data_IF_743606271393
#
_entry.id   IF_743606271393
#
_cell.length_a   1.000
_cell.length_b   1.000
_cell.length_c   1.000
_cell.angle_alpha   90.00
_cell.angle_beta   90.00
_cell.angle_gamma   90.00
#
_symmetry.space_group_name_H-M   'P 1'
#
loop_
_entity.id
_entity.type
_entity.pdbx_description
1 polymer ?
#
# COMPACT_ATOMS: atom_id res chain seq x y z
N UNK A 1 -36.67 -70.64 32.65
CA UNK A 1 -36.31 -70.45 31.09
C UNK A 1 -36.90 -69.69 30.45
N UNK A 2 -36.87 -68.23 30.91
CA UNK A 2 -35.80 -67.29 31.41
C UNK A 2 -35.40 -66.74 30.20
N UNK A 3 -35.68 -65.53 29.85
CA UNK A 3 -36.59 -64.21 29.96
C UNK A 3 -36.57 -63.05 29.15
N UNK A 4 -37.63 -62.19 28.68
CA UNK A 4 -37.64 -61.13 27.23
C UNK A 4 -36.44 -60.31 28.08
N UNK A 5 -36.44 -59.49 26.40
CA UNK A 5 -35.34 -58.40 26.72
C UNK A 5 -36.62 -57.03 26.84
N UNK A 6 -36.48 -56.04 27.53
CA UNK A 6 -37.08 -54.54 28.18
C UNK A 6 -35.67 -53.72 28.50
N UNK A 7 -36.11 -52.91 27.51
CA UNK A 7 -35.42 -51.03 27.63
C UNK A 7 -34.87 -50.76 28.95
N UNK A 8 -33.80 -49.97 28.67
CA UNK A 8 -33.48 -48.84 28.86
C UNK A 8 -32.54 -47.91 29.12
N UNK A 9 -32.24 -46.63 28.61
CA UNK A 9 -31.56 -45.54 27.95
C UNK A 9 -29.94 -45.64 29.09
N UNK A 10 -29.12 -45.21 28.35
CA UNK A 10 -28.04 -44.37 28.97
C UNK A 10 -27.04 -43.56 27.59
N UNK A 11 -26.96 -42.46 27.14
CA UNK A 11 -26.15 -41.38 26.38
C UNK A 11 -24.38 -42.11 27.01
N UNK A 12 -23.75 -41.80 25.81
CA UNK A 12 -22.38 -42.06 25.74
C UNK A 12 -22.02 -41.28 24.45
N UNK A 13 -22.23 -39.64 24.85
CA UNK A 13 -20.46 -39.17 24.09
C UNK A 13 -20.35 -39.29 22.39
N UNK A 14 -20.74 -38.67 21.94
CA UNK A 14 -20.22 -37.98 20.59
C UNK A 14 -19.06 -36.96 20.90
N UNK A 15 -18.00 -37.23 21.03
CA UNK A 15 -16.59 -36.38 21.36
C UNK A 15 -15.66 -36.97 20.33
N UNK A 16 -15.40 -36.97 19.26
CA UNK A 16 -14.40 -36.93 18.44
C UNK A 16 -14.07 -35.41 18.21
N UNK A 17 -12.35 -35.49 18.97
CA UNK A 17 -12.08 -34.10 19.81
C UNK A 17 -12.13 -32.81 18.33
N UNK A 18 -12.90 -31.62 17.88
CA UNK A 18 -12.03 -30.37 17.55
C UNK A 18 -10.59 -29.96 18.24
N UNK A 19 -9.72 -30.78 17.55
CA UNK A 19 -8.22 -30.31 18.28
C UNK A 19 -7.28 -30.25 17.22
N UNK A 20 -7.75 -29.69 15.90
CA UNK A 20 -6.66 -29.53 15.15
C UNK A 20 -6.81 -27.71 14.68
N UNK A 21 -7.87 -26.92 15.31
CA UNK A 21 -8.09 -25.58 14.77
C UNK A 21 -7.73 -24.47 15.58
N UNK A 22 -6.90 -25.14 16.70
CA UNK A 22 -6.02 -24.02 17.77
C UNK A 22 -4.71 -23.77 17.03
N UNK A 23 -4.14 -24.98 17.06
CA UNK A 23 -1.83 -24.70 16.83
C UNK A 23 -2.09 -23.93 15.68
N UNK A 24 -2.97 -24.33 14.46
CA UNK A 24 -2.59 -23.08 13.54
C UNK A 24 -2.88 -21.45 13.74
N UNK A 25 -3.73 -21.34 14.37
CA UNK A 25 -3.99 -19.97 14.57
C UNK A 25 -3.03 -19.38 15.90
N UNK A 26 -2.57 -20.07 16.79
CA UNK A 26 -1.32 -19.49 17.54
C UNK A 26 0.00 -18.88 16.74
N UNK A 27 0.63 -20.22 15.79
CA UNK A 27 1.73 -19.53 15.07
C UNK A 27 1.51 -18.63 14.28
N UNK A 28 0.85 -18.53 14.10
CA UNK A 28 0.62 -17.04 12.46
C UNK A 28 0.31 -15.61 12.98
N UNK A 29 -0.74 -15.88 14.66
CA UNK A 29 -0.46 -14.57 15.53
C UNK A 29 1.03 -14.58 16.45
N UNK A 30 1.63 -15.62 16.84
CA UNK A 30 2.58 -15.10 16.82
C UNK A 30 4.13 -14.77 15.70
N UNK A 31 3.82 -15.09 14.63
CA UNK A 31 4.81 -14.56 13.71
C UNK A 31 4.70 -13.15 13.40
N UNK A 32 3.38 -13.13 13.19
CA UNK A 32 2.93 -11.14 12.94
C UNK A 32 3.34 -10.30 14.36
N UNK A 33 3.07 -10.73 15.55
CA UNK A 33 3.54 -10.39 16.44
C UNK A 33 4.99 -9.93 16.59
N UNK A 34 5.82 -10.59 16.31
CA UNK A 34 7.36 -10.88 15.86
C UNK A 34 7.44 -9.50 15.01
N UNK A 35 6.77 -9.68 14.14
CA UNK A 35 6.87 -8.52 12.95
C UNK A 35 6.55 -6.95 13.69
N UNK A 36 5.94 -6.76 13.98
CA UNK A 36 5.37 -5.93 14.72
C UNK A 36 6.51 -5.45 16.22
N UNK A 37 7.19 -6.72 16.83
CA UNK A 37 8.23 -6.39 17.44
C UNK A 37 9.81 -5.53 16.78
N UNK A 38 9.72 -6.55 15.62
CA UNK A 38 10.89 -5.60 15.03
C UNK A 38 10.63 -3.89 14.37
N UNK A 39 9.52 -3.97 13.97
CA UNK A 39 9.02 -2.68 13.37
C UNK A 39 9.41 -1.95 14.52
N UNK A 40 8.91 -1.83 15.94
CA UNK A 40 9.17 -0.72 16.88
C UNK A 40 10.76 -1.09 17.35
N UNK A 41 11.46 -2.15 17.30
CA UNK A 41 12.44 -2.44 18.08
C UNK A 41 13.66 -3.08 17.26
N UNK A 42 14.12 -2.85 15.98
CA UNK A 42 14.79 -2.96 15.67
C UNK A 42 15.80 -1.47 15.65
N UNK A 43 16.65 -1.46 15.82
CA UNK A 43 17.95 -0.19 15.43
C UNK A 43 17.63 0.27 13.69
N UNK A 44 16.87 1.11 13.46
CA UNK A 44 16.92 1.30 11.69
C UNK A 44 17.65 2.90 11.84
N UNK A 45 18.31 3.13 10.91
CA UNK A 45 19.25 4.24 10.57
C UNK A 45 18.11 4.82 9.99
N UNK A 46 17.92 6.41 9.83
CA UNK A 46 17.82 6.92 8.70
C UNK A 46 18.49 7.40 7.59
N UNK A 47 18.41 7.16 5.96
CA UNK A 47 19.34 6.92 4.97
C UNK A 47 18.54 7.63 4.13
N UNK A 48 17.40 8.05 4.28
CA UNK A 48 16.54 9.37 3.63
C UNK A 48 15.56 9.70 3.86
N UNK A 49 15.11 11.00 3.73
CA UNK A 49 13.67 11.31 3.74
C UNK A 49 13.45 12.78 3.27
N UNK A 50 12.12 13.12 3.08
CA UNK A 50 11.49 14.24 2.59
C UNK A 50 9.93 14.66 4.09
N UNK A 51 10.64 15.20 4.77
CA UNK A 51 10.26 16.14 6.24
C UNK A 51 8.76 17.40 5.48
N UNK A 52 9.42 17.14 4.19
CA UNK A 52 8.11 18.14 3.73
C UNK A 52 8.30 19.87 4.37
N UNK A 53 9.37 20.23 5.16
CA UNK A 53 9.56 21.82 6.14
C UNK A 53 9.87 22.42 5.15
N UNK A 54 9.98 22.32 4.07
CA UNK A 54 10.64 23.55 2.86
C UNK A 54 9.64 24.16 2.52
N UNK A 55 9.64 25.17 1.70
CA UNK A 55 8.71 26.21 0.81
C UNK A 55 7.96 25.29 -0.28
N UNK A 56 8.77 25.14 -1.15
CA UNK A 56 8.62 24.34 -2.03
C UNK A 56 8.87 22.73 -2.49
N UNK A 57 8.25 22.11 -3.12
CA UNK A 57 8.98 20.38 -3.08
C UNK A 57 10.33 20.27 -3.95
N UNK A 58 11.08 19.56 -3.07
CA UNK A 58 12.22 19.09 -3.37
C UNK A 58 12.27 18.64 -4.83
N UNK A 59 12.89 19.31 -5.91
CA UNK A 59 13.11 19.39 -6.89
C UNK A 59 14.34 18.28 -7.13
N UNK A 60 15.50 18.05 -6.37
CA UNK A 60 16.23 17.17 -6.01
C UNK A 60 15.92 15.89 -5.93
N UNK A 61 14.65 15.88 -4.92
CA UNK A 61 13.93 14.29 -4.56
C UNK A 61 13.10 14.03 -5.76
N UNK A 62 12.21 14.84 -6.44
CA UNK A 62 11.25 14.60 -7.04
C UNK A 62 10.76 14.89 -8.30
N UNK A 63 10.30 14.58 -8.85
CA UNK A 63 9.52 14.74 -10.00
C UNK A 63 8.03 14.01 -10.69
N UNK A 64 7.76 14.94 -11.31
CA UNK A 64 6.28 15.03 -12.26
C UNK A 64 6.09 13.76 -13.23
N UNK A 65 5.26 12.79 -13.18
CA UNK A 65 4.31 12.57 -14.01
C UNK A 65 3.40 13.31 -15.04
N UNK A 66 3.85 13.70 -16.31
CA UNK A 66 2.25 14.57 -17.03
C UNK A 66 1.47 14.28 -17.45
N UNK A 67 0.37 14.23 -17.38
CA UNK A 67 -0.63 13.51 -18.37
C UNK A 67 -1.23 12.20 -17.97
N UNK A 68 -2.13 12.08 -19.02
CA UNK A 68 -3.38 10.94 -18.45
C UNK A 68 -2.41 9.70 -19.06
N UNK A 69 -1.82 9.96 -19.91
CA UNK A 69 -0.93 8.33 -20.67
C UNK A 69 -2.22 7.24 -20.95
N UNK A 70 -3.21 7.80 -21.63
CA UNK A 70 -4.48 6.50 -22.08
C UNK A 70 -4.68 5.93 -20.72
N UNK A 71 -5.08 6.73 -19.72
CA UNK A 71 -5.56 6.53 -18.72
C UNK A 71 -4.74 5.45 -17.51
N UNK A 72 -3.36 5.37 -17.60
CA UNK A 72 -1.94 4.88 -16.64
C UNK A 72 -2.44 3.72 -16.36
N UNK A 73 -2.94 2.77 -17.63
CA UNK A 73 -3.51 1.44 -17.38
C UNK A 73 -4.43 1.09 -16.79
N UNK A 74 -5.23 2.28 -15.70
CA UNK A 74 -6.32 1.91 -15.03
C UNK A 74 -7.84 2.20 -15.52
N UNK A 75 -7.28 2.80 -16.93
CA UNK A 75 -8.80 3.58 -17.14
C UNK A 75 -8.92 5.08 -16.57
N UNK A 76 -8.02 5.69 -15.66
CA UNK A 76 -7.79 6.77 -15.09
C UNK A 76 -8.62 8.03 -15.94
N UNK A 77 -9.33 8.91 -15.17
CA UNK A 77 -9.86 10.14 -15.56
C UNK A 77 -8.94 11.30 -15.50
N UNK A 78 -8.20 11.28 -14.51
CA UNK A 78 -6.88 12.46 -14.43
C UNK A 78 -5.91 12.34 -15.23
N UNK A 79 -6.20 14.00 -15.32
CA UNK A 79 -4.69 15.02 -16.19
C UNK A 79 -3.70 15.09 -14.83
N UNK A 80 -2.66 14.28 -14.64
CA UNK A 80 -1.63 14.63 -13.65
C UNK A 80 -0.35 16.29 -14.39
N UNK A 81 -1.04 17.15 -13.42
CA UNK A 81 0.42 18.39 -13.84
C UNK A 81 1.40 18.10 -13.28
N UNK A 82 2.52 19.07 -14.08
CA UNK A 82 3.78 19.46 -13.48
C UNK A 82 3.47 20.68 -12.21
N UNK A 83 3.47 19.79 -10.92
CA UNK A 83 2.98 20.52 -9.76
C UNK A 83 2.27 21.60 -9.69
N UNK A 84 1.68 21.80 -10.31
CA UNK A 84 0.25 22.76 -10.70
C UNK A 84 -0.85 22.41 -9.46
N UNK A 85 -0.89 20.96 -8.80
CA UNK A 85 -1.68 20.23 -8.03
C UNK A 85 -0.81 19.84 -7.04
N UNK A 86 0.46 19.77 -6.63
CA UNK A 86 0.95 19.95 -5.55
C UNK A 86 1.54 21.08 -4.93
N UNK A 87 1.59 21.01 -3.47
CA UNK A 87 2.31 22.33 -2.44
C UNK A 87 2.43 21.87 -1.17
N UNK A 88 3.69 22.48 -1.01
CA UNK A 88 3.82 22.25 0.75
C UNK A 88 2.94 23.40 1.62
N UNK A 89 2.34 22.94 2.72
CA UNK A 89 1.64 23.78 3.20
C UNK A 89 1.31 23.37 4.56
N UNK A 90 2.27 23.87 5.56
CA UNK A 90 2.15 23.18 7.34
C UNK A 90 2.67 22.42 7.63
N UNK A 91 4.17 22.40 6.90
CA UNK A 91 5.08 21.23 7.13
C UNK A 91 4.59 19.59 6.32
N UNK A 92 3.79 20.04 5.26
CA UNK A 92 3.26 18.47 4.89
C UNK A 92 2.78 18.59 2.90
N UNK A 93 2.98 18.30 2.09
CA UNK A 93 3.16 18.04 0.95
C UNK A 93 1.53 17.60 1.04
N UNK A 94 0.78 18.31 0.54
CA UNK A 94 -0.67 18.33 -0.09
C UNK A 94 -0.54 18.18 -1.76
N UNK A 95 -1.51 17.03 -1.87
CA UNK A 95 -1.60 16.57 -2.98
C UNK A 95 -3.20 16.38 -3.36
N UNK A 96 -3.52 17.59 -4.48
CA UNK A 96 -4.89 18.20 -4.57
C UNK A 96 -5.41 17.72 -6.04
N UNK A 97 -6.54 16.66 -5.99
CA UNK A 97 -7.42 16.62 -7.28
C UNK A 97 -8.23 17.18 -7.45
N UNK A 98 -8.81 18.02 -8.15
CA UNK A 98 -9.94 18.93 -8.88
C UNK A 98 -10.21 18.75 -9.96
N UNK A 99 -11.68 18.80 -9.98
CA UNK A 99 -12.48 18.76 -11.23
C UNK A 99 -12.83 19.90 -11.77
N UNK A 100 -11.33 20.08 -12.79
CA UNK A 100 -11.16 21.34 -13.80
C UNK A 100 -11.20 20.84 -15.05
N UNK A 101 -10.90 21.21 -16.18
CA UNK A 101 -10.71 20.72 -17.37
C UNK A 101 -9.54 21.39 -18.09
N UNK A 102 -8.99 20.42 -18.31
CA UNK A 102 -7.61 20.45 -19.14
C UNK A 102 -7.42 20.11 -20.67
N UNK A 103 -7.38 20.92 -21.24
CA UNK A 103 -7.45 20.07 -22.84
C UNK A 103 -5.69 19.82 -23.06
N UNK A 104 -5.32 18.51 -23.99
CA UNK A 104 -3.91 18.36 -24.59
C UNK A 104 -4.45 17.77 -26.06
N UNK A 105 -3.89 18.86 -26.81
CA UNK A 105 -4.45 18.15 -28.43
C UNK A 105 -6.00 18.29 -28.41
N UNK A 106 -6.50 17.05 -29.10
CA UNK A 106 -7.81 17.05 -28.85
C UNK A 106 -8.77 16.28 -28.09
N UNK A 107 -7.82 15.84 -26.79
CA UNK A 107 -8.69 15.14 -25.83
C UNK A 107 -8.81 16.51 -24.73
N UNK A 108 -9.80 15.78 -23.93
CA UNK A 108 -10.42 16.83 -22.88
C UNK A 108 -10.72 15.93 -21.15
N UNK A 109 -9.85 16.23 -20.40
CA UNK A 109 -9.80 15.58 -19.34
C UNK A 109 -11.27 16.90 -18.44
N UNK A 110 -11.57 16.34 -17.10
CA UNK A 110 -12.32 17.09 -16.43
C UNK A 110 -11.67 17.25 -14.89
N UNK A 111 -10.31 16.36 -14.92
CA UNK A 111 -10.23 16.09 -13.29
C UNK A 111 -8.56 16.48 -13.85
N UNK A 112 -7.96 17.18 -12.60
CA UNK A 112 -6.33 17.29 -12.75
C UNK A 112 -5.99 16.89 -11.11
N UNK A 113 -4.76 16.15 -11.07
CA UNK A 113 -4.01 16.27 -10.06
C UNK A 113 -2.38 15.77 -10.36
N UNK A 114 -1.56 15.27 -9.01
CA UNK A 114 -0.30 15.16 -8.93
C UNK A 114 0.18 13.46 -8.96
N UNK A 115 0.96 13.25 -9.55
CA UNK A 115 1.91 12.13 -9.73
C UNK A 115 3.30 12.69 -9.84
N UNK A 116 3.90 11.66 -8.52
CA UNK A 116 5.62 12.20 -8.70
C UNK A 116 5.84 10.94 -8.14
N UNK A 117 7.17 11.13 -8.19
CA UNK A 117 8.46 10.10 -8.01
C UNK A 117 9.58 10.56 -7.89
N UNK A 118 10.22 9.49 -7.16
CA UNK A 118 11.84 9.57 -7.06
C UNK A 118 12.62 8.85 -8.28
N UNK A 119 12.19 8.55 -9.70
CA UNK A 119 12.97 7.75 -10.55
C UNK A 119 13.84 8.88 -10.53
N UNK A 120 15.14 8.10 -11.07
CA UNK A 120 16.79 8.49 -11.37
C UNK A 120 16.74 9.74 -9.96
N UNK A 121 16.21 9.87 -9.33
CA UNK A 121 17.13 10.93 -7.90
C UNK A 121 17.07 10.21 -6.84
N UNK A 122 16.19 8.99 -6.43
CA UNK A 122 16.62 7.94 -5.29
C UNK A 122 15.56 6.70 -5.65
N UNK A 123 16.54 6.32 -5.47
CA UNK A 123 15.77 4.39 -5.19
C UNK A 123 16.77 3.86 -4.02
N UNK A 124 16.00 2.92 -3.57
CA UNK A 124 16.34 1.84 -2.42
C UNK A 124 15.86 0.44 -2.54
N UNK A 125 17.00 -0.44 -2.08
CA UNK A 125 16.72 -1.53 -2.10
C UNK A 125 16.65 -2.42 -0.68
N UNK A 126 15.76 -2.97 -0.38
CA UNK A 126 15.50 -3.39 1.15
C UNK A 126 15.49 -2.41 1.96
N UNK A 127 14.75 -2.43 3.28
CA UNK A 127 14.92 -1.28 4.48
C UNK A 127 13.32 -1.01 5.33
N UNK A 128 12.77 -0.35 5.31
CA UNK A 128 11.92 0.24 6.77
C UNK A 128 11.54 0.93 5.22
N UNK A 129 10.28 1.14 4.65
CA UNK A 129 10.16 2.54 4.35
C UNK A 129 8.70 2.58 4.67
N UNK A 130 8.17 4.02 4.84
CA UNK A 130 7.40 4.69 5.54
C UNK A 130 6.87 6.05 5.25
N UNK A 131 5.21 6.34 5.30
CA UNK A 131 4.90 7.58 4.87
C UNK A 131 3.83 7.71 6.23
N UNK A 132 3.63 9.19 6.70
CA UNK A 132 2.28 9.25 7.37
C UNK A 132 1.51 10.47 6.74
N UNK A 133 0.30 9.96 6.17
CA UNK A 133 -0.35 9.94 5.50
C UNK A 133 -1.90 10.21 5.99
N UNK A 134 -3.01 11.38 4.97
CA UNK A 134 -4.21 11.51 5.81
C UNK A 134 -4.77 11.33 4.03
N UNK A 135 -5.89 10.23 3.97
CA UNK A 135 -6.47 10.34 2.69
C UNK A 135 -7.75 11.15 2.18
N UNK A 136 -8.18 11.68 1.41
CA UNK A 136 -9.19 12.51 0.74
C UNK A 136 -10.75 11.29 1.15
N UNK A 137 -11.73 11.42 1.39
CA UNK A 137 -12.84 10.89 0.89
C UNK A 137 -13.83 11.06 -0.20
N UNK A 138 -13.68 10.25 -0.62
CA UNK A 138 -15.20 10.49 -1.91
C UNK A 138 -15.17 8.95 -2.78
N UNK A 139 -16.17 8.76 -3.48
CA UNK A 139 -16.45 7.81 -4.98
C UNK A 139 -15.28 8.28 -5.99
N UNK A 140 -14.45 6.82 -6.19
CA UNK A 140 -13.66 7.16 -7.60
C UNK A 140 -12.18 7.75 -7.68
N UNK A 141 -12.04 8.50 -6.04
CA UNK A 141 -10.38 8.90 -5.39
C UNK A 141 -9.76 7.65 -5.51
N UNK A 142 -8.74 7.49 -5.65
CA UNK A 142 -7.52 6.66 -5.54
C UNK A 142 -6.24 7.27 -5.32
N UNK A 143 -6.38 7.40 -3.93
CA UNK A 143 -4.88 7.64 -3.42
C UNK A 143 -3.78 6.84 -3.39
N UNK A 144 -2.55 6.95 -3.92
CA UNK A 144 -1.39 5.57 -3.21
C UNK A 144 -0.31 6.08 -3.05
N UNK A 145 0.77 5.96 -2.07
CA UNK A 145 2.18 5.84 -2.05
C UNK A 145 2.37 3.77 -2.15
N UNK A 146 3.26 3.79 -2.79
CA UNK A 146 3.65 2.77 -4.13
C UNK A 146 5.31 2.62 -4.34
N UNK A 147 5.58 1.66 -5.32
CA UNK A 147 7.15 2.01 -5.24
C UNK A 147 7.43 0.71 -6.44
N UNK A 148 8.31 1.27 -7.45
CA UNK A 148 8.27 0.26 -9.16
C UNK A 148 9.92 0.47 -8.94
N UNK A 149 10.11 -1.06 -9.63
CA UNK A 149 11.12 -1.06 -9.77
C UNK A 149 12.22 -0.10 -10.76
N UNK A 150 13.35 -0.10 -10.34
CA UNK A 150 13.97 0.69 -11.03
C UNK A 150 14.78 0.91 -12.57
N UNK A 151 14.67 -0.52 -12.65
CA UNK A 151 14.92 -1.05 -14.19
C UNK A 151 13.39 -1.24 -15.08
N UNK A 152 12.48 -0.46 -14.83
CA UNK A 152 11.16 -0.41 -15.26
C UNK A 152 11.25 0.25 -17.33
N UNK A 153 12.33 1.18 -17.01
CA UNK A 153 12.60 1.73 -18.51
C UNK A 153 13.25 0.39 -19.03
N UNK A 154 14.07 -0.58 -18.93
CA UNK A 154 14.38 -1.88 -19.56
C UNK A 154 13.62 -2.68 -19.61
N UNK A 155 13.20 -3.17 -18.61
CA UNK A 155 12.48 -4.72 -18.90
C UNK A 155 10.50 -4.35 -18.66
N UNK A 156 10.28 -3.31 -18.33
CA UNK A 156 8.75 -2.75 -18.41
C UNK A 156 8.29 -3.57 -17.15
N UNK A 157 6.89 -2.90 -17.30
CA UNK A 157 5.91 -3.74 -15.84
C UNK A 157 5.00 -5.15 -17.00
N UNK A 158 4.82 -6.08 -16.13
CA UNK A 158 5.05 -6.15 -14.38
C UNK A 158 6.36 -6.89 -14.32
N UNK A 159 7.29 -6.94 -15.27
CA UNK A 159 8.96 -7.80 -14.93
C UNK A 159 9.53 -6.62 -14.01
N UNK A 160 9.36 -5.26 -13.75
CA UNK A 160 10.49 -4.81 -12.97
C UNK A 160 10.16 -4.40 -11.77
N UNK A 161 8.59 -5.46 -11.37
CA UNK A 161 8.00 -5.98 -9.85
C UNK A 161 7.19 -4.24 -9.71
N UNK A 162 6.42 -4.12 -8.96
CA UNK A 162 5.63 -3.20 -8.04
C UNK A 162 5.06 -3.08 -6.72
N UNK A 163 5.25 -2.82 -5.31
CA UNK A 163 5.29 -2.56 -4.57
C UNK A 163 4.27 -1.69 -3.77
N UNK A 164 2.93 -1.90 -3.58
CA UNK A 164 2.31 -0.94 -3.13
C UNK A 164 1.85 -1.24 -1.89
N UNK A 165 2.06 0.20 -1.02
CA UNK A 165 3.06 0.05 0.29
C UNK A 165 1.23 0.46 0.78
N UNK A 166 0.67 0.75 0.38
CA UNK A 166 -0.76 1.62 0.20
C UNK A 166 -1.64 2.11 -0.84
N UNK A 167 -2.70 1.54 -0.95
CA UNK A 167 -3.62 2.15 -1.50
C UNK A 167 -5.08 2.32 -1.10
N UNK A 168 -5.87 3.09 -1.15
CA UNK A 168 -6.83 3.40 -0.81
C UNK A 168 -7.76 3.55 -1.96
N UNK A 169 -9.52 3.53 -1.61
CA UNK A 169 -10.50 3.50 -2.48
C UNK A 169 -11.18 4.54 -1.74
N UNK A 170 -11.74 5.45 -2.40
CA UNK A 170 -12.19 6.85 -1.16
C UNK A 170 -13.63 6.70 -0.94
N UNK A 171 -14.34 5.47 -1.61
CA UNK A 171 -15.86 5.07 -1.01
C UNK A 171 -15.69 4.30 0.35
N UNK A 172 -14.79 3.31 0.67
CA UNK A 172 -14.48 2.93 1.91
C UNK A 172 -13.28 3.53 2.76
N UNK A 173 -13.38 4.53 3.70
CA UNK A 173 -12.85 5.06 3.93
C UNK A 173 -12.10 4.45 5.85
N UNK A 174 -13.08 2.75 5.49
CA UNK A 174 -12.21 2.08 6.77
C UNK A 174 -11.14 0.90 6.50
N UNK A 175 -10.56 0.73 5.00
CA UNK A 175 -9.90 -0.19 4.25
C UNK A 175 -8.97 0.35 3.62
N UNK A 176 -7.93 -0.11 3.80
CA UNK A 176 -6.72 -0.26 2.63
C UNK A 176 -6.04 -1.36 2.28
N UNK A 177 -5.31 -1.32 1.10
CA UNK A 177 -4.83 -2.58 0.72
C UNK A 177 -3.30 -2.20 0.65
N UNK A 178 -2.22 -3.30 0.55
CA UNK A 178 -1.16 -3.55 0.24
C UNK A 178 -0.64 -4.53 -0.66
N UNK A 179 0.18 -4.42 -1.74
CA UNK A 179 -0.21 -4.88 -2.88
C UNK A 179 0.78 -5.11 -3.59
N UNK A 180 1.23 -6.59 -4.20
CA UNK A 180 2.90 -6.81 -4.55
C UNK A 180 2.31 -7.79 -6.07
N UNK A 181 2.56 -7.24 -7.18
CA UNK A 181 2.67 -6.94 -8.39
C UNK A 181 4.19 -7.77 -9.07
N UNK A 182 4.03 -8.94 -9.74
CA UNK A 182 5.24 -9.46 -10.71
C UNK A 182 4.47 -10.36 -11.79
N UNK A 183 5.75 -11.05 -12.50
CA UNK A 183 5.67 -11.50 -13.56
C UNK A 183 4.46 -12.51 -13.23
N UNK A 184 3.30 -13.01 -13.83
CA UNK A 184 2.50 -14.02 -13.38
C UNK A 184 1.58 -13.95 -12.51
N UNK A 185 1.56 -12.57 -11.28
CA UNK A 185 0.59 -12.79 -10.21
C UNK A 185 0.73 -10.67 -10.40
N UNK A 186 -0.05 -10.05 -11.57
CA UNK A 186 -0.06 -8.30 -11.95
C UNK A 186 -1.91 -8.04 -11.37
N UNK A 187 -2.10 -7.29 -11.93
CA UNK A 187 -3.32 -6.96 -11.95
C UNK A 187 -4.27 -7.15 -11.19
N UNK A 188 -5.47 -7.43 -11.09
CA UNK A 188 -6.30 -8.21 -10.33
C UNK A 188 -5.83 -9.21 -9.92
N UNK A 189 -4.53 -9.96 -10.22
CA UNK A 189 -3.99 -11.07 -9.59
C UNK A 189 -2.78 -11.30 -8.69
N UNK A 190 -2.75 -9.18 -9.01
CA UNK A 190 -1.99 -9.09 -7.39
C UNK A 190 -1.54 -9.69 -6.07
N UNK A 191 -1.00 -9.99 -5.08
CA UNK A 191 -1.07 -10.46 -4.04
C UNK A 191 -1.70 -9.60 -3.14
N UNK A 192 -2.62 -9.42 -2.82
CA UNK A 192 -2.81 -8.40 -1.79
C UNK A 192 -3.44 -8.90 -0.47
N UNK A 193 -3.11 -8.21 0.61
CA UNK A 193 -3.85 -8.03 1.95
C UNK A 193 -4.17 -6.84 1.90
N UNK A 194 -5.42 -6.66 3.01
CA UNK A 194 -6.35 -5.30 3.48
C UNK A 194 -6.38 -5.24 5.04
N UNK A 195 -6.12 -4.27 5.24
CA UNK A 195 -6.64 -3.60 6.88
C UNK A 195 -7.76 -2.75 6.91
N UNK A 196 -8.59 -3.15 7.90
CA UNK A 196 -9.56 -2.38 8.03
C UNK A 196 -9.76 -2.20 9.37
N UNK A 197 -10.07 -0.89 9.81
CA UNK A 197 -9.95 -0.28 11.16
C UNK A 197 -11.42 -0.10 11.29
N UNK A 198 -11.46 -0.24 12.67
CA UNK A 198 -12.75 -0.56 13.49
C UNK A 198 -12.47 0.87 14.60
N UNK A 199 -13.73 1.28 14.70
CA UNK A 199 -14.59 1.98 15.80
C UNK A 199 -13.89 1.68 17.37
N UNK A 200 -13.38 2.57 18.41
CA UNK A 200 -13.57 3.82 18.43
C UNK A 200 -12.00 5.02 17.14
N UNK A 201 -11.47 4.02 16.43
CA UNK A 201 -10.49 4.42 15.64
C UNK A 201 -10.71 5.53 14.84
N UNK A 202 -10.66 6.99 14.81
CA UNK A 202 -10.37 7.29 13.44
C UNK A 202 -10.08 6.83 12.24
N UNK A 203 -10.91 6.82 11.18
CA UNK A 203 -11.16 6.25 10.03
C UNK A 203 -9.82 6.73 9.11
N UNK A 204 -9.26 6.46 7.64
CA UNK A 204 -8.16 6.55 7.11
C UNK A 204 -8.38 8.45 6.23
N UNK A 205 -9.35 8.75 6.29
CA UNK A 205 -9.97 10.07 5.68
C UNK A 205 -9.76 11.38 7.03
N UNK A 206 -10.01 10.97 8.70
CA UNK A 206 -9.99 11.26 10.12
C UNK A 206 -9.20 11.87 10.11
N UNK A 207 -7.83 11.35 10.66
CA UNK A 207 -6.56 10.87 10.87
C UNK A 207 -5.31 10.45 10.31
N UNK A 208 -4.20 11.19 10.50
CA UNK A 208 -3.23 10.20 10.03
C UNK A 208 -2.41 9.24 10.65
N UNK A 209 -1.82 8.20 9.42
CA UNK A 209 -1.78 6.92 9.85
C UNK A 209 -0.47 7.08 9.02
N UNK A 210 0.23 5.88 9.50
CA UNK A 210 1.92 5.68 9.31
C UNK A 210 1.57 4.30 8.61
N UNK A 211 2.05 4.36 7.01
CA UNK A 211 2.09 3.36 6.28
C UNK A 211 3.13 3.04 6.03
N UNK A 212 3.73 1.41 6.20
CA UNK A 212 4.89 1.10 5.65
C UNK A 212 5.19 0.02 5.66
N UNK A 213 6.38 -0.48 4.88
CA UNK A 213 7.11 -2.16 4.46
C UNK A 213 8.17 -1.71 5.67
N UNK A 214 8.42 -3.06 5.83
CA UNK A 214 9.61 -3.60 5.61
C UNK A 214 9.95 -4.70 4.63
N UNK A 215 11.24 -4.92 3.79
CA UNK A 215 11.28 -5.08 2.78
C UNK A 215 12.56 -5.76 2.99
N UNK A 216 13.40 -7.23 3.13
CA UNK A 216 14.29 -8.12 3.03
C UNK A 216 14.69 -8.63 1.67
N UNK A 217 15.92 -9.17 1.69
CA UNK A 217 16.22 -10.69 0.73
C UNK A 217 14.52 -11.83 0.26
N UNK A 218 14.31 -12.02 1.61
CA UNK A 218 13.53 -13.07 2.08
C UNK A 218 12.01 -12.70 2.06
N UNK A 219 11.59 -11.42 2.40
CA UNK A 219 10.26 -10.84 2.20
C UNK A 219 9.94 -9.94 2.57
N UNK A 220 8.93 -9.05 1.58
CA UNK A 220 8.12 -7.91 2.29
C UNK A 220 6.82 -7.93 3.46
N UNK A 221 6.74 -7.41 4.10
CA UNK A 221 5.91 -6.87 5.69
C UNK A 221 5.46 -5.56 5.28
N UNK A 222 3.69 -5.82 5.10
CA UNK A 222 3.35 -4.02 5.35
C UNK A 222 2.40 -4.16 6.64
N UNK A 223 2.68 -2.95 7.40
CA UNK A 223 1.95 -2.59 8.41
C UNK A 223 1.25 -1.05 8.22
N UNK A 224 0.40 -0.78 8.92
CA UNK A 224 -0.34 0.59 9.75
C UNK A 224 -0.07 0.81 10.46
N UNK A 225 0.43 1.73 11.26
CA UNK A 225 0.67 2.38 12.64
C UNK A 225 1.35 0.93 13.23
N UNK A 226 2.03 0.14 12.80
CA UNK A 226 3.39 -0.55 13.57
C UNK A 226 2.27 -1.86 13.91
N UNK A 227 0.84 -1.63 13.16
CA UNK A 227 0.16 -3.81 12.90
C UNK A 227 0.40 -4.13 11.61
N UNK A 228 1.19 -5.46 11.78
CA UNK A 228 1.12 -6.02 10.75
C UNK A 228 -0.10 -6.41 10.19
N UNK A 229 -0.35 -6.63 8.65
CA UNK A 229 -1.37 -6.77 8.36
C UNK A 229 -1.27 -7.69 6.59
N UNK A 230 -0.34 -7.74 5.97
CA UNK A 230 0.09 -8.67 5.51
C UNK A 230 1.97 -8.64 4.82
N UNK A 231 2.01 -10.21 4.88
CA UNK A 231 3.09 -10.50 4.53
C UNK A 231 3.17 -11.24 3.52
N UNK A 232 4.61 -11.23 2.45
CA UNK A 232 4.55 -11.73 1.58
C UNK A 232 6.04 -12.23 1.24
N UNK A 233 6.56 -13.80 1.07
CA UNK A 233 7.68 -14.13 1.17
C UNK A 233 8.05 -14.34 -0.55
N UNK A 234 9.70 -14.45 -0.56
CA UNK A 234 10.18 -14.91 -1.77
C UNK A 234 9.78 -16.54 -2.08
N UNK A 235 9.75 -17.51 -0.63
CA UNK A 235 9.89 -18.53 -0.71
C UNK A 235 8.14 -18.95 -1.20
N UNK A 236 7.19 -18.57 -1.01
CA UNK A 236 5.78 -18.52 -1.10
C UNK A 236 5.65 -18.13 -2.58
N UNK A 237 6.43 -17.15 -3.37
CA UNK A 237 6.33 -16.94 -4.72
C UNK A 237 6.86 -18.00 -5.34
N UNK A 238 7.86 -18.13 -5.02
CA UNK A 238 8.86 -19.36 -5.79
C UNK A 238 8.09 -20.63 -5.85
N UNK A 239 7.61 -20.86 -4.34
CA UNK A 239 7.07 -22.37 -4.32
C UNK A 239 5.58 -22.35 -5.68
N UNK A 240 5.03 -21.45 -6.47
CA UNK A 240 4.27 -21.12 -7.40
C UNK A 240 4.77 -21.67 -8.37
N UNK A 241 6.03 -21.46 -8.72
CA UNK A 241 6.81 -21.30 -10.02
C UNK A 241 6.77 -20.09 -10.67
N UNK A 242 6.51 -19.06 -9.71
CA UNK A 242 6.28 -17.62 -9.99
C UNK A 242 7.99 -16.43 -9.52
N UNK A 243 8.36 -16.21 -10.60
CA UNK A 243 9.97 -15.03 -9.97
C UNK A 243 9.66 -14.52 -9.05
N UNK A 244 10.60 -14.34 -7.85
CA UNK A 244 10.45 -12.77 -7.06
C UNK A 244 11.41 -12.25 -7.94
N UNK A 245 11.28 -10.72 -8.01
CA UNK A 245 11.83 -9.74 -8.64
C UNK A 245 12.01 -8.12 -7.51
N UNK A 246 11.64 -8.71 -6.30
CA UNK A 246 11.60 -7.55 -5.34
C UNK A 246 13.47 -7.75 -4.77
N UNK A 247 14.53 -8.08 -5.94
CA UNK A 247 16.01 -7.98 -5.57
C UNK A 247 16.66 -6.88 -5.94
N UNK A 248 15.91 -5.90 -7.21
CA UNK A 248 16.70 -4.74 -7.36
C UNK A 248 16.33 -3.40 -6.01
N UNK A 249 16.64 -2.39 -7.04
CA UNK A 249 16.38 -0.94 -6.66
C UNK A 249 15.24 -0.66 -7.02
N UNK A 250 14.05 0.32 -6.00
CA UNK A 250 12.93 0.58 -6.23
C UNK A 250 12.91 2.04 -6.19
N UNK A 251 12.00 2.64 -6.88
CA UNK A 251 11.81 4.30 -6.20
C UNK A 251 10.23 4.70 -5.92
N UNK A 252 10.26 5.87 -5.13
CA UNK A 252 9.02 5.97 -4.71
C UNK A 252 7.92 6.87 -5.55
N UNK A 253 6.66 6.23 -5.58
CA UNK A 253 5.45 6.97 -6.25
C UNK A 253 4.60 7.59 -5.21
N UNK A 254 4.45 8.77 -5.21
CA UNK A 254 2.95 9.03 -4.67
C UNK A 254 2.11 10.08 -5.55
N UNK A 255 0.60 9.44 -5.50
CA UNK A 255 -0.53 9.98 -6.42
C UNK A 255 -1.60 9.71 -5.97
N UNK A 256 -2.52 10.88 -6.03
CA UNK A 256 -3.91 11.05 -6.06
C UNK A 256 -4.71 10.66 -7.25
N UNK A 257 -5.57 9.25 -7.96
CA UNK A 257 -5.87 9.17 -8.86
C UNK A 257 -7.31 9.31 -8.58
N UNK A 258 -7.92 9.95 -10.22
CA UNK A 258 -9.27 10.11 -10.12
C UNK A 258 -9.77 9.22 -11.19
N UNK A 259 -10.27 8.32 -11.19
CA UNK A 259 -11.56 7.36 -11.54
C UNK A 259 -10.44 6.12 -11.83
N UNK A 260 -10.82 5.25 -12.40
CA UNK A 260 -10.55 4.08 -13.01
C UNK A 260 -11.14 2.37 -12.38
N UNK A 261 -10.55 1.70 -13.07
CA UNK A 261 -11.17 0.23 -13.24
C UNK A 261 -11.67 -0.09 -11.81
N UNK A 262 -10.86 -0.15 -10.81
CA UNK A 262 -10.96 -0.39 -9.32
C UNK A 262 -11.75 0.29 -8.48
N UNK A 263 -11.33 1.82 -8.33
CA UNK A 263 -12.28 2.94 -7.36
C UNK A 263 -13.04 2.76 -7.54
N UNK A 264 -13.92 2.60 -9.48
CA UNK A 264 -15.14 3.40 -9.90
C UNK A 264 -14.73 4.63 -10.09
N UNK A 265 -15.98 5.12 -10.50
CA UNK A 265 -15.69 6.69 -11.10
C UNK A 265 -16.29 7.76 -10.03
N UNK A 266 -15.77 8.71 -10.34
CA UNK A 266 -16.77 10.13 -9.08
C UNK A 266 -18.00 10.14 -9.97
N UNK A 267 -18.98 10.23 -8.73
CA UNK A 267 -20.49 10.99 -9.27
C UNK A 267 -20.58 12.27 -8.54
N UNK A 268 -21.77 12.67 -8.57
CA UNK A 268 -21.71 14.20 -8.12
C UNK A 268 -21.63 14.73 -7.06
N UNK A 269 -21.97 13.25 -6.14
CA UNK A 269 -21.24 13.51 -4.49
C UNK A 269 -20.03 13.10 -3.73
N UNK A 270 -18.87 13.03 -5.20
CA UNK A 270 -17.86 13.02 -4.87
C UNK A 270 -17.12 14.26 -4.55
N UNK A 271 -16.92 14.45 -3.47
CA UNK A 271 -16.42 16.21 -3.06
C UNK A 271 -15.28 16.46 -3.59
N UNK A 272 -14.95 17.62 -4.24
CA UNK A 272 -13.67 18.48 -4.86
C UNK A 272 -13.41 19.65 -4.66
N UNK A 273 -12.48 20.19 -4.14
CA UNK A 273 -11.23 19.55 -4.74
C UNK A 273 -11.28 18.60 -3.37
N UNK A 274 -10.18 17.71 -3.45
CA UNK A 274 -9.96 16.24 -2.76
C UNK A 274 -8.52 16.45 -2.44
N UNK A 275 -7.96 15.90 -1.21
CA UNK A 275 -6.77 16.26 -0.42
C UNK A 275 -6.00 15.41 0.37
N UNK A 276 -4.77 15.09 -0.13
CA UNK A 276 -4.07 13.87 0.55
C UNK A 276 -2.80 14.66 1.07
N UNK A 277 -2.80 14.07 2.52
CA UNK A 277 -2.07 15.24 2.92
C UNK A 277 -0.77 14.00 3.72
N UNK A 278 0.33 14.06 3.49
CA UNK A 278 1.66 13.51 3.43
C UNK A 278 2.28 14.22 4.40
N UNK A 279 2.72 14.14 5.50
CA UNK A 279 3.65 14.70 6.64
C UNK A 279 4.72 14.14 6.37
N UNK A 280 5.62 13.13 6.28
CA UNK A 280 6.61 12.45 5.86
C UNK A 280 6.50 11.81 5.05
N UNK A 281 8.09 11.18 4.07
CA UNK A 281 8.53 9.84 3.35
C UNK A 281 9.80 9.67 4.46
N UNK A 282 9.93 7.97 4.79
CA UNK A 282 11.54 8.21 5.88
C UNK A 282 11.79 6.95 4.89
N UNK A 283 13.04 6.56 4.88
CA UNK A 283 13.54 5.27 4.42
C UNK A 283 14.89 4.88 5.57
N UNK A 284 14.82 4.08 5.89
CA UNK A 284 15.41 3.36 6.87
C UNK A 284 16.37 1.82 6.53
N UNK A 285 17.50 1.80 7.18
CA UNK A 285 18.03 0.41 6.29
C UNK A 285 18.38 0.11 8.00
N UNK A 286 18.57 -1.42 8.24
CA UNK A 286 18.82 -1.69 9.23
C UNK A 286 20.35 -1.57 10.04
N UNK A 287 20.56 -1.26 11.21
CA UNK A 287 22.20 -0.66 11.54
C UNK A 287 22.45 -2.29 11.92
N UNK A 288 23.73 -2.39 11.57
CA UNK A 288 24.28 -4.02 12.24
C UNK A 288 24.74 -3.50 13.53
N UNK A 289 25.15 -4.62 14.38
CA UNK A 289 26.17 -4.27 15.49
C UNK A 289 28.02 -4.21 14.98
N UNK A 290 27.64 -4.25 14.09
CA UNK A 290 29.24 -4.15 13.43
C UNK A 290 29.43 -2.47 13.11
N UNK A 291 28.42 -1.27 13.60
CA UNK A 291 28.69 -0.23 13.22
C UNK A 291 29.26 0.78 14.31
N UNK A 292 29.48 -0.34 15.33
CA UNK A 292 30.17 0.59 16.38
C UNK A 292 31.40 0.29 17.23
#
# INVERSE_FOLDING_TARGET
>A
MTIAKSKVFKYVAVLVGFIFFGILTTSCVAALKEYEAMIKNTRWKLVWSDEFDGKVIDTSKWKYDIGNNNGWGNNEWQYYTEGKNAWIENGMLVIEARKETVKEGNKTFNYTSTRMKTEGKFSVQYGKIEARIKFPYGKGLWPAFWMLGSNFRYVGWPTCGEIDIVEFLGHDKWTVYGTLHGPGYFGSSGISGSMRLEPPTPDFTKDFHIFGIMWDEEKIVWYVDNRVYHVVTKSAIESRGKPWVFDNEFFIILNLAVGGNWPGYPTNETPFPARMYVDYVRVYQMESDEDE
#
